data_IF_754935808312
#
_entry.id   IF_754935808312
#
_cell.length_a   1.000
_cell.length_b   1.000
_cell.length_c   1.000
_cell.angle_alpha   90.00
_cell.angle_beta   90.00
_cell.angle_gamma   90.00
#
_symmetry.space_group_name_H-M   'P 1'
#
loop_
_entity.id
_entity.type
_entity.pdbx_description
1 polymer ?
#
# COMPACT_ATOMS: atom_id res chain seq x y z
N UNK A 1 4.93 -6.39 -14.67
CA UNK A 1 3.85 -5.79 -15.59
C UNK A 1 3.32 -4.77 -15.91
N UNK A 2 3.45 -4.18 -16.94
CA UNK A 2 2.87 -2.06 -16.95
C UNK A 2 0.88 -2.57 -17.20
N UNK A 3 0.53 -1.37 -17.11
CA UNK A 3 -0.61 -1.20 -17.16
C UNK A 3 -1.38 -0.74 -18.25
N UNK A 4 -0.41 -0.10 -18.72
CA UNK A 4 -0.76 0.37 -20.53
C UNK A 4 0.21 -0.93 -21.42
N UNK A 5 0.22 -2.20 -21.07
CA UNK A 5 0.48 -3.51 -22.11
C UNK A 5 -0.76 -3.97 -22.48
N UNK A 6 -0.53 -4.72 -23.64
CA UNK A 6 -1.43 -5.28 -24.46
C UNK A 6 -1.86 -6.31 -23.29
N UNK A 7 -1.00 -6.85 -23.08
CA UNK A 7 -1.33 -8.41 -22.25
C UNK A 7 -2.08 -7.61 -20.58
N UNK A 8 -1.92 -6.84 -20.42
CA UNK A 8 -2.83 -6.55 -19.14
C UNK A 8 -4.29 -6.20 -19.63
N UNK A 9 -4.32 -5.43 -20.61
CA UNK A 9 -5.93 -5.10 -20.72
C UNK A 9 -6.40 -5.89 -21.28
N UNK A 10 -6.09 -7.01 -22.39
CA UNK A 10 -6.61 -8.22 -23.56
C UNK A 10 -6.83 -9.22 -22.62
N UNK A 11 -5.66 -9.73 -21.64
CA UNK A 11 -5.94 -11.31 -20.97
C UNK A 11 -6.20 -10.70 -19.14
N UNK A 12 -5.30 -10.25 -18.85
CA UNK A 12 -4.83 -10.15 -16.97
C UNK A 12 -6.53 -9.85 -16.84
N UNK A 13 -7.04 -8.21 -17.34
CA UNK A 13 -8.46 -7.81 -16.88
C UNK A 13 -9.68 -8.24 -17.02
N UNK A 14 -9.56 -9.16 -17.87
CA UNK A 14 -10.95 -9.71 -18.71
C UNK A 14 -11.06 -10.98 -17.64
N UNK A 15 -9.66 -11.87 -17.63
CA UNK A 15 -10.01 -13.04 -16.72
C UNK A 15 -9.96 -12.26 -15.17
N UNK A 16 -9.59 -11.59 -14.49
CA UNK A 16 -9.75 -11.01 -13.17
C UNK A 16 -11.45 -10.81 -13.48
N UNK A 17 -11.93 -10.21 -14.21
CA UNK A 17 -13.40 -9.09 -14.32
C UNK A 17 -14.14 -10.83 -14.39
N UNK A 18 -13.74 -11.85 -15.11
CA UNK A 18 -14.81 -13.05 -15.35
C UNK A 18 -14.42 -13.84 -13.91
N UNK A 19 -13.67 -13.61 -13.23
CA UNK A 19 -13.45 -14.62 -11.89
C UNK A 19 -13.89 -13.47 -11.27
N UNK A 20 -13.99 -12.16 -11.09
CA UNK A 20 -14.86 -11.41 -9.69
C UNK A 20 -15.91 -11.92 -10.04
N UNK A 21 -16.71 -11.97 -11.26
CA UNK A 21 -18.45 -11.85 -11.37
C UNK A 21 -18.96 -13.39 -11.18
N UNK A 22 -17.77 -14.99 -11.25
CA UNK A 22 -18.39 -16.31 -11.14
C UNK A 22 -18.23 -16.42 -9.56
N UNK A 23 -17.33 -15.54 -9.20
CA UNK A 23 -17.20 -16.01 -7.24
C UNK A 23 -18.45 -15.46 -6.57
N UNK A 24 -18.98 -15.68 -5.77
CA UNK A 24 -19.85 -15.78 -4.39
C UNK A 24 -19.48 -14.22 -3.89
N UNK A 25 -20.20 -13.43 -3.23
CA UNK A 25 -20.00 -12.20 -2.71
C UNK A 25 -19.06 -11.99 -1.17
N UNK A 26 -18.61 -13.28 -0.58
CA UNK A 26 -17.85 -13.52 -0.06
C UNK A 26 -16.67 -13.92 -0.44
N UNK A 27 -16.26 -14.39 -1.58
CA UNK A 27 -14.94 -14.83 -2.06
C UNK A 27 -14.38 -13.59 -3.12
N UNK A 28 -15.37 -12.18 -3.41
CA UNK A 28 -14.66 -11.15 -4.52
C UNK A 28 -13.40 -10.40 -3.67
N UNK A 29 -13.50 -10.19 -2.56
CA UNK A 29 -12.20 -9.72 -2.02
C UNK A 29 -10.80 -10.25 -2.00
N UNK A 30 -11.17 -11.72 -1.77
CA UNK A 30 -9.68 -12.65 -2.37
C UNK A 30 -9.46 -12.83 -3.73
N UNK A 31 -10.07 -12.62 -4.55
CA UNK A 31 -10.34 -12.66 -6.06
C UNK A 31 -9.37 -11.56 -6.26
N UNK A 32 -9.57 -10.16 -5.83
CA UNK A 32 -9.34 -9.16 -6.24
C UNK A 32 -7.77 -9.15 -5.49
N UNK A 33 -7.82 -9.76 -4.50
CA UNK A 33 -6.48 -9.94 -3.57
C UNK A 33 -5.99 -10.82 -4.33
N UNK A 34 -5.88 -11.96 -4.98
CA UNK A 34 -5.04 -13.07 -5.58
C UNK A 34 -4.42 -12.31 -6.65
N UNK A 35 -5.72 -11.54 -7.75
CA UNK A 35 -4.91 -10.70 -8.89
C UNK A 35 -3.86 -9.91 -8.53
N UNK A 36 -4.22 -8.77 -7.44
CA UNK A 36 -3.35 -7.88 -7.18
C UNK A 36 -2.00 -8.17 -7.12
N UNK A 37 -1.89 -9.27 -6.25
CA UNK A 37 -1.05 -10.00 -6.06
C UNK A 37 -0.21 -11.13 -6.58
N UNK A 38 -0.87 -11.12 -7.52
CA UNK A 38 -0.06 -11.88 -8.59
C UNK A 38 0.44 -10.93 -10.38
N UNK A 39 -0.52 -9.70 -10.09
CA UNK A 39 0.30 -8.47 -10.96
C UNK A 39 1.25 -7.55 -10.67
N UNK A 40 1.51 -7.77 -9.39
CA UNK A 40 2.67 -7.38 -8.78
C UNK A 40 3.75 -8.16 -8.48
N UNK A 41 3.81 -9.36 -8.25
CA UNK A 41 4.54 -11.14 -8.46
C UNK A 41 5.28 -10.71 -10.04
N UNK A 42 4.32 -10.84 -11.07
CA UNK A 42 4.56 -10.56 -12.26
C UNK A 42 5.46 -9.69 -12.22
N UNK A 43 5.35 -8.70 -11.82
CA UNK A 43 7.20 -7.35 -12.36
C UNK A 43 7.81 -7.96 -11.22
N UNK A 44 7.72 -8.21 -10.35
CA UNK A 44 8.65 -8.05 -8.86
C UNK A 44 8.77 -8.62 -7.83
N UNK A 45 8.61 -10.30 -7.98
CA UNK A 45 8.72 -11.20 -6.77
C UNK A 45 8.86 -10.57 -5.68
N UNK A 46 10.03 -10.14 -5.69
CA UNK A 46 10.94 -10.24 -4.48
C UNK A 46 9.95 -8.94 -3.24
N UNK A 47 9.54 -8.13 -3.75
CA UNK A 47 8.73 -6.48 -3.47
C UNK A 47 7.46 -6.98 -3.43
N UNK A 48 6.85 -7.88 -3.55
CA UNK A 48 5.57 -8.17 -3.09
C UNK A 48 5.38 -8.94 -1.45
N UNK A 49 6.47 -9.32 -1.26
CA UNK A 49 6.71 -9.37 0.57
C UNK A 49 6.86 -8.38 1.38
N UNK A 50 8.05 -7.31 0.67
CA UNK A 50 8.16 -5.95 1.30
C UNK A 50 6.35 -5.60 1.43
N UNK A 51 5.67 -5.39 0.73
CA UNK A 51 4.47 -5.13 0.14
C UNK A 51 3.41 -5.66 1.34
N UNK A 52 3.08 -7.00 1.33
CA UNK A 52 2.61 -7.81 2.20
C UNK A 52 3.05 -7.61 4.13
N UNK A 53 4.40 -7.49 4.20
CA UNK A 53 4.94 -7.17 5.20
C UNK A 53 4.22 -5.84 5.34
N UNK A 54 4.32 -4.26 4.87
CA UNK A 54 4.03 -3.55 5.00
C UNK A 54 2.44 -3.25 5.76
N UNK A 55 1.45 -3.87 4.81
CA UNK A 55 0.26 -4.14 4.96
C UNK A 55 0.00 -4.71 6.14
N UNK A 56 1.08 -5.69 6.65
CA UNK A 56 0.57 -6.21 7.91
C UNK A 56 0.35 -5.66 9.30
N UNK A 57 1.70 -4.63 9.26
CA UNK A 57 2.39 -3.92 10.23
C UNK A 57 0.89 -2.68 10.41
N UNK A 58 0.95 -2.23 8.83
CA UNK A 58 -0.59 -1.16 9.06
C UNK A 58 -1.90 -1.31 9.42
N UNK A 59 -2.06 -3.04 9.31
CA UNK A 59 -3.19 -3.56 9.65
C UNK A 59 -3.06 -4.09 11.32
N UNK A 60 -1.87 -4.23 11.91
CA UNK A 60 -1.93 -4.58 13.71
C UNK A 60 -1.96 -3.35 13.98
N UNK A 61 -1.23 -1.88 13.23
CA UNK A 61 -1.48 -0.68 13.91
C UNK A 61 -2.80 -0.28 14.29
N UNK A 62 -3.43 -0.16 12.84
CA UNK A 62 -5.03 -0.12 13.06
C UNK A 62 -5.92 -0.76 14.08
N UNK A 63 -5.67 -1.67 14.29
CA UNK A 63 -6.71 -3.10 15.07
C UNK A 63 -6.18 -2.52 16.20
N UNK A 64 -4.84 -1.85 16.89
CA UNK A 64 -4.24 -1.85 18.30
C UNK A 64 -5.25 -0.62 18.61
N UNK A 65 -5.20 0.44 17.75
CA UNK A 65 -5.58 1.68 17.50
C UNK A 65 -6.93 1.59 17.95
N UNK A 66 -7.92 0.92 17.79
CA UNK A 66 -9.11 0.53 17.69
C UNK A 66 -8.86 0.01 18.87
N UNK A 67 -8.33 -1.12 19.23
CA UNK A 67 -8.65 -1.69 20.39
C UNK A 67 -8.38 -0.88 22.00
N UNK A 68 -7.19 0.10 21.46
CA UNK A 68 -6.86 1.12 22.38
C UNK A 68 -7.38 2.77 22.64
N UNK A 69 -8.63 2.83 22.24
CA UNK A 69 -9.53 4.12 21.79
C UNK A 69 -9.63 4.99 23.10
N UNK A 70 -9.66 4.34 24.12
CA UNK A 70 -9.63 5.02 25.41
C UNK A 70 -8.28 5.79 25.91
N UNK A 71 -6.92 5.14 25.21
CA UNK A 71 -5.46 5.63 25.69
C UNK A 71 -4.63 6.34 24.98
N UNK A 72 -4.96 7.89 24.65
CA UNK A 72 -4.30 8.59 23.37
C UNK A 72 -2.65 8.28 23.89
N UNK A 73 -1.89 7.85 24.43
CA UNK A 73 -0.81 7.29 23.99
C UNK A 73 -0.24 6.81 23.37
N UNK A 74 -0.99 5.19 23.48
CA UNK A 74 -0.60 4.38 22.77
C UNK A 74 -1.05 4.34 21.34
N UNK A 75 -2.27 5.02 21.51
CA UNK A 75 -2.82 5.60 19.95
C UNK A 75 -2.10 5.91 19.09
N UNK A 76 -1.36 7.31 19.73
CA UNK A 76 -0.06 7.85 19.32
C UNK A 76 1.10 7.30 18.70
N UNK A 77 1.15 6.53 19.90
CA UNK A 77 2.76 5.34 19.79
C UNK A 77 2.50 4.43 18.63
N UNK A 78 1.41 3.79 18.36
CA UNK A 78 0.66 2.85 17.27
C UNK A 78 0.93 3.96 15.93
N UNK A 79 0.36 4.87 16.10
CA UNK A 79 -0.09 5.77 14.82
C UNK A 79 2.02 6.23 13.92
N UNK A 80 3.01 6.53 15.18
CA UNK A 80 4.28 7.16 15.09
C UNK A 80 5.03 5.79 14.52
N UNK A 81 4.67 4.93 15.14
CA UNK A 81 5.12 3.16 14.92
C UNK A 81 5.11 3.31 13.37
N UNK A 82 4.07 2.94 12.96
CA UNK A 82 3.24 2.80 11.30
C UNK A 82 3.93 3.78 10.24
N UNK A 83 4.03 5.24 10.68
CA UNK A 83 4.28 6.39 10.40
C UNK A 83 6.09 6.20 10.02
N UNK A 84 7.06 5.84 10.87
CA UNK A 84 7.95 5.76 10.82
C UNK A 84 8.39 4.65 10.42
N UNK A 85 8.28 3.34 10.16
CA UNK A 85 8.21 1.75 9.63
C UNK A 85 7.66 2.30 8.06
N UNK A 86 6.49 2.84 7.58
CA UNK A 86 6.23 3.38 6.11
C UNK A 86 7.21 4.57 5.43
N UNK A 87 7.61 5.09 5.92
CA UNK A 87 8.36 6.30 5.96
C UNK A 87 9.92 5.94 5.40
N UNK A 88 10.51 4.95 6.85
CA UNK A 88 11.57 4.41 6.51
C UNK A 88 11.87 3.54 5.30
N UNK A 89 10.91 3.05 5.25
CA UNK A 89 11.00 2.06 3.91
C UNK A 89 10.79 2.36 2.39
N UNK A 90 10.23 3.67 2.50
CA UNK A 90 10.35 4.28 1.18
C UNK A 90 11.29 4.95 1.27
N UNK A 91 12.15 5.51 2.21
CA UNK A 91 12.90 6.34 2.10
C UNK A 91 14.14 5.20 1.45
N UNK A 92 14.28 3.98 2.47
CA UNK A 92 15.20 3.12 2.09
C UNK A 92 15.36 3.09 0.71
N UNK A 93 13.98 2.85 -0.16
CA UNK A 93 13.97 2.24 -1.65
C UNK A 93 14.62 3.15 -2.32
N UNK A 94 13.78 4.19 -2.12
CA UNK A 94 13.94 5.46 -2.78
C UNK A 94 15.39 6.87 -2.30
N UNK A 95 15.74 6.51 -1.25
CA UNK A 95 16.99 7.66 -1.46
C UNK A 95 18.36 6.79 -0.71
N UNK A 96 18.20 5.56 -0.43
CA UNK A 96 19.01 5.05 -0.09
C UNK A 96 20.27 4.92 -0.95
N UNK A 97 20.36 4.49 -2.68
CA UNK A 97 21.24 4.80 -3.29
C UNK A 97 22.00 6.46 -3.25
N UNK A 98 20.64 7.49 -3.35
CA UNK A 98 21.67 8.96 -3.67
C UNK A 98 21.89 9.25 -2.04
N UNK A 99 22.02 8.60 -0.93
CA UNK A 99 22.55 8.86 0.66
C UNK A 99 23.63 8.11 0.44
N UNK A 100 24.05 7.20 0.07
CA UNK A 100 25.50 6.19 -0.11
C UNK A 100 26.26 7.23 -1.02
N UNK A 101 26.13 7.47 -2.42
CA UNK A 101 27.02 8.58 -3.26
C UNK A 101 26.79 10.14 -2.75
N UNK A 102 26.06 10.03 -2.02
CA UNK A 102 26.51 11.65 -1.44
C UNK A 102 26.96 11.49 0.05
N UNK A 103 27.12 10.54 0.57
CA UNK A 103 28.91 9.89 1.49
C UNK A 103 29.59 9.53 0.75
N UNK A 104 29.41 8.64 0.13
CA UNK A 104 30.91 8.67 -0.81
C UNK A 104 31.90 9.43 -1.21
N UNK A 105 30.99 10.58 -1.73
CA UNK A 105 31.41 11.84 -2.36
C UNK A 105 31.83 12.93 -1.68
N UNK A 106 31.29 12.99 -0.22
CA UNK A 106 31.50 13.70 0.94
C UNK A 106 32.67 13.28 1.73
N UNK A 107 32.77 12.74 2.30
CA UNK A 107 33.69 11.64 2.95
C UNK A 107 34.72 10.96 2.76
N UNK A 108 34.88 10.49 1.40
CA UNK A 108 35.73 9.94 0.73
C UNK A 108 35.52 8.15 1.19
N UNK A 109 34.84 7.86 1.45
CA UNK A 109 34.16 6.39 1.84
C UNK A 109 33.43 5.46 0.95
N UNK A 110 34.40 4.63 1.01
CA UNK A 110 33.53 3.67 -0.35
C UNK A 110 32.70 2.36 0.39
N UNK A 111 30.91 3.03 0.41
CA UNK A 111 30.27 1.85 0.38
C UNK A 111 29.88 1.42 -0.51
N UNK A 112 29.22 0.27 -0.78
CA UNK A 112 29.53 -0.37 -1.68
C UNK A 112 27.55 0.02 -1.90
N UNK A 113 27.26 0.25 -3.19
CA UNK A 113 25.93 0.69 -3.19
C UNK A 113 24.93 -0.30 -3.76
N UNK A 114 24.07 -0.51 -3.15
CA UNK A 114 23.41 -2.05 -3.33
C UNK A 114 22.26 -1.73 -4.48
N UNK A 115 21.93 -0.68 -5.18
CA UNK A 115 21.48 -0.43 -6.26
C UNK A 115 20.09 -0.86 -5.98
N UNK A 116 19.44 -0.97 -5.29
CA UNK A 116 17.83 -1.31 -4.96
C UNK A 116 16.93 -0.32 -6.26
N UNK A 117 16.72 -1.76 -6.91
CA UNK A 117 15.74 -0.95 -8.06
C UNK A 117 14.53 -0.49 -7.42
N UNK A 118 13.81 0.18 -7.67
CA UNK A 118 12.94 1.08 -6.93
C UNK A 118 11.68 0.09 -7.71
N UNK A 119 10.62 -0.67 -6.38
CA UNK A 119 9.52 -1.17 -6.77
C UNK A 119 8.48 -0.29 -7.16
N UNK A 120 7.87 -0.93 -8.09
CA UNK A 120 6.86 -0.27 -8.77
C UNK A 120 5.61 0.15 -7.75
N UNK A 121 5.09 0.83 -7.59
CA UNK A 121 4.18 1.57 -7.02
C UNK A 121 4.33 1.68 -5.46
N UNK A 122 5.53 1.53 -4.94
CA UNK A 122 5.55 1.41 -3.52
C UNK A 122 5.25 2.95 -2.97
N UNK A 123 5.38 3.88 -3.53
CA UNK A 123 5.03 5.41 -3.01
C UNK A 123 3.59 5.46 -2.66
N UNK A 124 2.66 4.42 -3.63
CA UNK A 124 1.17 4.20 -3.95
C UNK A 124 0.68 3.68 -2.43
N UNK A 125 1.43 2.38 -2.29
CA UNK A 125 0.62 1.27 -1.28
C UNK A 125 1.30 1.62 0.03
N UNK A 126 2.78 2.59 -0.03
CA UNK A 126 3.23 3.49 1.19
C UNK A 126 1.84 4.51 1.57
N UNK A 127 1.45 5.47 0.55
CA UNK A 127 0.82 6.41 1.14
C UNK A 127 -0.85 6.10 1.46
N UNK A 128 -0.91 4.87 0.69
CA UNK A 128 -2.29 4.65 0.92
C UNK A 128 -2.27 4.09 2.44
N UNK A 129 -1.91 3.15 2.62
CA UNK A 129 -2.05 2.11 4.25
C UNK A 129 -1.54 3.49 5.01
N UNK A 130 -0.77 4.10 4.84
CA UNK A 130 -0.85 5.46 5.74
C UNK A 130 -1.44 6.39 6.11
N UNK A 131 -2.80 6.74 4.57
CA UNK A 131 -3.86 7.11 5.21
C UNK A 131 -4.75 6.75 5.83
N UNK A 132 -4.95 5.41 5.57
CA UNK A 132 -5.81 4.87 6.36
C UNK A 132 -5.53 4.66 7.55
N UNK A 133 -4.74 4.46 8.19
CA UNK A 133 -4.02 4.32 9.66
C UNK A 133 -4.07 5.40 10.17
N UNK A 134 -3.71 6.75 9.47
CA UNK A 134 -3.96 8.30 9.61
C UNK A 134 -5.39 8.72 10.19
N UNK A 135 -6.54 8.26 9.18
CA UNK A 135 -7.89 8.26 9.30
C UNK A 135 -8.63 7.62 10.30
N UNK A 136 -8.15 6.40 10.47
CA UNK A 136 -8.44 5.51 11.62
C UNK A 136 -8.08 6.19 13.33
N UNK A 137 -7.08 6.72 13.01
CA UNK A 137 -6.38 7.62 14.71
C UNK A 137 -7.52 8.73 14.62
N UNK A 138 -8.04 9.33 13.56
CA UNK A 138 -8.66 10.76 13.71
C UNK A 138 -10.14 10.69 13.13
N UNK A 139 -10.64 9.37 13.94
CA UNK A 139 -12.08 8.48 14.08
C UNK A 139 -13.00 9.13 12.47
N UNK A 140 -12.49 8.91 11.47
CA UNK A 140 -13.05 9.24 10.61
C UNK A 140 -13.23 8.35 9.63
N UNK A 141 -12.70 6.84 9.76
CA UNK A 141 -13.06 5.62 9.44
C UNK A 141 -13.06 4.30 10.37
N UNK A 142 -14.18 3.39 10.22
CA UNK A 142 -14.02 2.52 11.35
C UNK A 142 -12.97 1.04 10.88
N UNK A 143 -12.14 0.52 11.70
CA UNK A 143 -11.14 -0.42 11.31
C UNK A 143 -11.84 -1.33 10.98
N UNK A 144 -10.65 -2.08 9.86
CA UNK A 144 -11.24 -2.81 8.91
C UNK A 144 -10.74 -4.16 10.26
N UNK A 145 -11.43 -5.08 10.31
CA UNK A 145 -11.93 -6.28 10.93
C UNK A 145 -10.75 -7.70 10.08
N UNK A 146 -11.26 -7.14 9.14
CA UNK A 146 -10.72 -8.24 7.57
C UNK A 146 -9.71 -8.31 7.01
N UNK A 147 -8.34 -8.88 7.55
CA UNK A 147 -7.07 -8.75 7.00
C UNK A 147 -7.18 -8.99 5.16
N UNK A 148 -7.79 -9.84 5.03
CA UNK A 148 -8.00 -10.14 3.16
C UNK A 148 -9.04 -8.89 2.51
N UNK A 149 -9.55 -8.22 2.93
CA UNK A 149 -9.97 -7.04 2.48
C UNK A 149 -9.28 -5.74 2.67
N UNK A 150 -8.53 -5.60 3.87
CA UNK A 150 -7.52 -4.78 3.82
C UNK A 150 -6.59 -4.57 3.05
N UNK A 151 -5.74 -6.32 2.80
CA UNK A 151 -4.72 -6.76 2.01
C UNK A 151 -5.37 -6.57 0.41
N UNK A 152 -6.66 -6.33 0.20
CA UNK A 152 -7.31 -6.36 -1.30
C UNK A 152 -7.48 -5.10 -1.62
N UNK A 153 -7.91 -4.04 -0.67
CA UNK A 153 -7.62 -2.61 -0.71
C UNK A 153 -6.28 -1.91 -0.81
N UNK A 154 -5.20 -2.58 -0.05
CA UNK A 154 -3.71 -2.25 -0.75
C UNK A 154 -3.39 -2.45 -2.02
N UNK A 155 -3.75 -3.70 -2.36
CA UNK A 155 -3.32 -4.54 -3.38
C UNK A 155 -3.75 -3.97 -4.96
N UNK A 156 -5.07 -3.54 -4.59
CA UNK A 156 -5.70 -2.73 -5.72
C UNK A 156 -4.90 -2.11 -6.74
N UNK A 157 -4.87 -2.85 -7.62
CA UNK A 157 -4.07 -2.21 -9.13
C UNK A 157 -4.87 -0.89 -9.61
N UNK A 158 -5.88 -1.04 -9.86
CA UNK A 158 -6.91 0.01 -10.35
C UNK A 158 -6.63 1.57 -9.78
N UNK A 159 -6.52 1.30 -8.82
CA UNK A 159 -6.27 2.81 -7.89
C UNK A 159 -5.75 3.59 -8.54
N UNK A 160 -4.16 3.38 -8.87
CA UNK A 160 -3.68 4.22 -9.70
C UNK A 160 -4.56 5.25 -10.73
N UNK A 161 -4.95 4.50 -11.64
CA UNK A 161 -5.63 5.37 -12.58
C UNK A 161 -7.13 6.55 -11.91
N UNK A 162 -7.41 6.08 -10.64
CA UNK A 162 -8.60 6.79 -10.11
C UNK A 162 -7.98 8.10 -9.39
N UNK A 163 -7.12 8.27 -9.37
CA UNK A 163 -6.40 9.60 -8.65
C UNK A 163 -6.28 10.97 -9.56
N UNK A 164 -7.14 10.88 -10.73
CA UNK A 164 -7.39 11.72 -11.59
C UNK A 164 -9.15 11.74 -11.89
N UNK A 165 -9.96 10.61 -11.17
CA UNK A 165 -11.29 10.75 -11.42
C UNK A 165 -11.83 11.00 -9.90
N UNK A 166 -11.26 10.86 -9.38
CA UNK A 166 -11.57 11.22 -7.64
C UNK A 166 -11.49 12.49 -7.02
N UNK A 167 -11.92 13.50 -7.38
CA UNK A 167 -12.53 15.08 -7.15
C UNK A 167 -13.69 14.64 -6.09
N UNK A 168 -13.61 14.42 -4.71
CA UNK A 168 -14.95 14.04 -4.23
C UNK A 168 -15.65 15.33 -4.35
N UNK A 169 -16.60 15.52 -5.80
CA UNK A 169 -17.93 15.70 -5.43
C UNK A 169 -18.91 15.49 -4.27
N UNK A 170 -18.69 15.88 -2.98
CA UNK A 170 -19.41 16.02 -1.84
C UNK A 170 -20.66 16.85 -2.00
N UNK A 171 -21.59 16.08 -2.32
CA UNK A 171 -22.65 17.25 -2.21
C UNK A 171 -22.90 18.16 -1.39
N UNK A 172 -22.34 18.98 -0.92
CA UNK A 172 -22.57 20.20 -0.09
C UNK A 172 -24.01 20.27 0.19
N UNK A 173 -24.44 19.32 0.93
CA UNK A 173 -26.10 19.34 1.68
C UNK A 173 -26.25 21.14 2.31
N UNK A 174 -26.39 21.93 1.48
CA UNK A 174 -26.91 23.05 1.96
C UNK A 174 -27.92 22.88 2.60
N UNK A 175 -28.46 23.05 3.99
CA UNK A 175 -29.63 23.40 4.69
C UNK A 175 -29.33 24.84 5.45
#
# INVERSE_FOLDING_TARGET
MVFSSLTFLFAFLPITLILYYLVPKKAKNVVILISGLVFYAWGEPIYVLVMILSTFIDYTAGRIIDKYDDRPKIRTACLLVSLIMNIGLLATFKYLGFIIEALNAGFGIAIPNPNLPLPIGISFFTFQSMSYTIDLYRRQIKVQKNAASFMAFVTLFPQLSLIHISEPTRPRLIS
#
